data_IF_594560455409
#
_entry.id   IF_594560455409
#
_cell.length_a   1.000
_cell.length_b   1.000
_cell.length_c   1.000
_cell.angle_alpha   90.00
_cell.angle_beta   90.00
_cell.angle_gamma   90.00
#
_symmetry.space_group_name_H-M   'P 1'
#
loop_
_entity.id
_entity.type
_entity.pdbx_description
1 polymer ?
#
# COMPACT_ATOMS: atom_id res chain seq x y z
N UNK A 1 4.05 24.12 -0.44
CA UNK A 1 4.90 23.81 0.57
C UNK A 1 3.90 24.61 1.85
N UNK A 2 3.43 23.80 2.81
CA UNK A 2 2.20 24.04 3.80
C UNK A 2 3.21 24.47 4.97
N UNK A 3 2.17 25.27 5.23
CA UNK A 3 3.08 26.06 6.82
C UNK A 3 2.16 25.69 8.13
N UNK A 4 3.02 24.38 8.94
CA UNK A 4 2.55 23.78 10.20
C UNK A 4 1.99 25.05 11.54
N UNK A 5 2.25 26.49 10.94
CA UNK A 5 2.00 27.55 12.01
C UNK A 5 0.32 28.02 11.53
N UNK A 6 -0.11 27.42 10.58
CA UNK A 6 -1.53 28.22 9.49
C UNK A 6 -2.42 27.09 9.75
N UNK A 7 -3.48 27.12 10.34
CA UNK A 7 -4.70 26.30 11.37
C UNK A 7 -5.42 25.32 10.00
N UNK A 8 -5.23 26.13 8.36
CA UNK A 8 -5.70 26.13 7.35
C UNK A 8 -5.11 24.85 6.73
N UNK A 9 -3.96 25.61 7.03
CA UNK A 9 -2.41 24.54 5.88
C UNK A 9 -2.83 22.90 6.55
N UNK A 10 -2.99 23.43 7.93
CA UNK A 10 -3.08 22.00 8.90
C UNK A 10 -4.35 21.17 8.61
N UNK A 11 -5.56 21.94 8.59
CA UNK A 11 -6.82 20.83 8.32
C UNK A 11 -6.85 20.52 6.66
N UNK A 12 -5.86 21.14 5.64
CA UNK A 12 -5.60 20.61 4.54
C UNK A 12 -5.04 19.53 4.59
N UNK A 13 -4.00 19.32 5.03
CA UNK A 13 -2.95 18.20 5.48
C UNK A 13 -3.96 16.88 6.14
N UNK A 14 -4.66 17.16 7.10
CA UNK A 14 -5.68 16.44 7.74
C UNK A 14 -6.65 15.77 6.98
N UNK A 15 -7.10 16.58 5.98
CA UNK A 15 -8.36 16.38 5.40
C UNK A 15 -7.53 15.22 3.84
N UNK A 16 -6.29 15.06 3.49
CA UNK A 16 -5.37 14.22 2.87
C UNK A 16 -4.78 13.33 3.62
N UNK A 17 -4.28 12.68 4.53
CA UNK A 17 -3.86 11.82 5.39
C UNK A 17 -5.18 10.89 5.92
N UNK A 18 -5.66 10.31 5.70
CA UNK A 18 -7.23 9.36 6.46
C UNK A 18 -6.09 8.24 6.49
N UNK A 19 -6.64 7.62 7.41
CA UNK A 19 -6.26 5.99 7.76
C UNK A 19 -7.07 4.90 7.17
N UNK A 20 -7.86 5.65 6.81
CA UNK A 20 -8.95 4.81 6.53
C UNK A 20 -8.24 4.42 5.37
N UNK A 21 -8.23 5.51 4.31
CA UNK A 21 -8.19 5.10 2.59
C UNK A 21 -6.61 4.33 2.48
N UNK A 22 -5.73 4.74 3.29
CA UNK A 22 -4.40 4.29 3.53
C UNK A 22 -4.71 2.64 4.04
N UNK A 23 -5.71 2.15 5.10
CA UNK A 23 -6.11 0.87 5.19
C UNK A 23 -6.42 0.23 3.70
N UNK A 24 -7.39 0.94 2.85
CA UNK A 24 -8.29 0.37 2.01
C UNK A 24 -7.35 0.21 0.63
N UNK A 25 -6.04 0.90 0.71
CA UNK A 25 -5.33 1.10 -0.17
C UNK A 25 -4.69 -0.50 -0.31
N UNK A 26 -4.20 -0.92 0.98
CA UNK A 26 -3.42 -2.54 1.59
C UNK A 26 -4.56 -3.52 0.41
N UNK A 27 -5.47 -3.29 0.91
CA UNK A 27 -6.43 -4.44 0.65
C UNK A 27 -6.95 -4.43 -0.88
N UNK A 28 -7.46 -3.22 -1.58
CA UNK A 28 -7.83 -2.88 -2.97
C UNK A 28 -6.34 -3.61 -3.67
N UNK A 29 -5.30 -3.66 -3.49
CA UNK A 29 -3.83 -4.17 -3.35
C UNK A 29 -4.10 -5.64 -4.21
N UNK A 30 -3.95 -5.91 -2.52
CA UNK A 30 -4.82 -7.40 -2.68
C UNK A 30 -5.31 -8.09 -3.48
N UNK A 31 -6.66 -7.45 -3.65
CA UNK A 31 -7.79 -7.99 -4.07
C UNK A 31 -7.62 -7.70 -5.74
N UNK A 32 -6.23 -7.01 -6.37
CA UNK A 32 -5.77 -6.73 -7.97
C UNK A 32 -6.89 -5.74 -8.26
N UNK A 33 -7.41 -4.91 -7.49
CA UNK A 33 -7.89 -3.62 -7.97
C UNK A 33 -7.22 -2.49 -8.57
N UNK A 34 -5.75 -2.46 -8.14
CA UNK A 34 -4.56 -1.19 -8.18
C UNK A 34 -3.71 -2.61 -8.82
N UNK A 35 -3.10 -2.14 -9.89
CA UNK A 35 -2.28 -3.00 -10.76
C UNK A 35 -0.92 -2.87 -11.07
N UNK A 36 -0.11 -1.41 -10.23
CA UNK A 36 1.05 -1.14 -10.25
C UNK A 36 1.40 -0.29 -8.82
N UNK A 37 2.63 -0.68 -8.25
CA UNK A 37 2.71 0.27 -7.37
C UNK A 37 4.35 0.55 -7.89
N UNK A 38 4.47 2.30 -7.22
CA UNK A 38 5.37 2.78 -7.67
C UNK A 38 5.96 4.19 -6.45
N UNK A 39 6.63 4.79 -6.90
CA UNK A 39 8.03 4.86 -5.70
C UNK A 39 7.55 6.46 -5.82
N UNK A 40 7.22 7.33 -6.24
CA UNK A 40 7.26 8.98 -6.12
C UNK A 40 8.73 9.43 -5.83
N UNK A 41 9.92 9.38 -6.45
CA UNK A 41 10.62 9.08 -5.71
C UNK A 41 11.05 10.96 -5.34
N UNK A 42 11.96 11.04 -4.21
CA UNK A 42 11.84 12.68 -3.57
C UNK A 42 11.11 13.47 -3.70
N UNK A 43 9.76 12.86 -4.15
CA UNK A 43 8.33 13.67 -4.26
C UNK A 43 7.12 13.55 -2.87
N UNK A 44 7.68 12.52 -1.93
CA UNK A 44 6.54 11.41 -0.86
C UNK A 44 6.69 10.47 -0.94
N UNK A 45 7.94 9.17 -2.07
CA UNK A 45 7.90 8.49 -1.23
C UNK A 45 10.13 7.57 -1.71
N UNK A 46 10.36 6.51 -2.16
CA UNK A 46 11.54 5.87 -1.80
C UNK A 46 11.56 5.23 -3.10
N UNK A 47 12.48 5.55 -3.99
CA UNK A 47 13.24 4.87 -5.42
C UNK A 47 13.30 3.59 -5.27
N UNK A 48 14.13 3.41 -3.99
CA UNK A 48 14.84 1.88 -3.35
C UNK A 48 14.02 0.97 -2.75
N UNK A 49 12.80 1.55 -2.25
CA UNK A 49 12.11 0.53 -1.53
C UNK A 49 10.90 0.22 -2.35
N UNK A 50 10.52 0.43 -3.64
CA UNK A 50 9.45 -0.20 -4.55
C UNK A 50 8.92 -1.59 -4.34
N UNK A 51 9.98 -2.81 -4.79
CA UNK A 51 10.31 -3.82 -4.47
C UNK A 51 9.81 -4.50 -3.13
N UNK A 52 10.81 -3.92 -2.33
CA UNK A 52 10.50 -4.34 -0.89
C UNK A 52 9.23 -4.01 -0.46
N UNK A 53 8.78 -3.16 -0.52
CA UNK A 53 7.51 -2.21 0.14
C UNK A 53 6.27 -3.15 -1.46
N UNK A 54 6.48 -3.67 -2.19
CA UNK A 54 5.95 -4.92 -2.98
C UNK A 54 5.28 -5.79 -2.22
N UNK A 55 6.44 -6.49 -1.62
CA UNK A 55 6.37 -7.77 -0.71
C UNK A 55 6.02 -7.49 0.65
N UNK A 56 5.99 -6.38 1.36
CA UNK A 56 5.24 -5.99 2.84
C UNK A 56 4.18 -5.79 2.99
N UNK A 57 3.57 -5.55 1.77
CA UNK A 57 2.24 -5.36 1.49
C UNK A 57 1.44 -7.10 1.74
N UNK A 58 2.00 -7.82 0.32
CA UNK A 58 1.70 -8.93 0.15
C UNK A 58 2.10 -10.13 1.64
N UNK A 59 2.67 -9.48 2.56
CA UNK A 59 2.98 -10.33 3.66
C UNK A 59 2.25 -9.94 4.57
N UNK A 60 1.87 -8.57 4.51
CA UNK A 60 0.76 -8.33 5.57
C UNK A 60 -0.80 -8.88 5.29
N UNK A 61 -1.46 -8.62 3.93
CA UNK A 61 -2.19 -9.00 3.55
C UNK A 61 -2.78 -10.43 3.95
N UNK A 62 -1.55 -11.20 3.96
CA UNK A 62 -1.41 -12.59 4.21
C UNK A 62 -1.74 -12.97 5.15
N UNK A 63 -0.92 -12.33 6.55
CA UNK A 63 -0.98 -12.18 8.20
C UNK A 63 -2.39 -11.61 8.30
N UNK A 64 -3.01 -10.89 7.65
CA UNK A 64 -4.64 -10.36 7.88
C UNK A 64 -5.95 -11.26 7.25
N UNK A 65 -5.40 -11.52 6.19
CA UNK A 65 -6.64 -11.96 5.60
C UNK A 65 -6.34 -13.28 4.99
N UNK A 66 -5.62 -14.23 5.33
CA UNK A 66 -4.93 -15.40 5.02
C UNK A 66 -4.83 -15.65 3.80
N UNK A 67 -4.56 -16.77 2.90
CA UNK A 67 -4.37 -17.37 2.24
C UNK A 67 -5.14 -16.50 0.64
N UNK A 68 -4.37 -16.08 -0.37
CA UNK A 68 -5.83 -15.60 -1.59
C UNK A 68 -6.10 -16.97 -2.18
N UNK A 69 -7.27 -16.60 -2.89
CA UNK A 69 -8.07 -17.68 -4.29
C UNK A 69 -7.18 -18.22 -4.66
N UNK A 70 -7.10 -19.22 -4.90
CA UNK A 70 -6.51 -19.92 -5.41
C UNK A 70 -5.05 -20.72 -5.16
N UNK A 71 -4.60 -20.38 -3.61
CA UNK A 71 -3.62 -20.36 -3.14
C UNK A 71 -3.83 -21.72 -2.22
N UNK A 72 -2.70 -22.79 -2.07
CA UNK A 72 -2.78 -24.12 -1.31
C UNK A 72 -1.90 -23.46 -0.30
N UNK A 73 -1.83 -24.82 0.55
CA UNK A 73 -1.22 -24.94 2.19
C UNK A 73 0.28 -24.69 2.32
N UNK A 74 0.50 -24.78 0.98
CA UNK A 74 1.97 -24.75 0.96
C UNK A 74 2.65 -23.62 0.24
N UNK A 75 1.80 -23.03 -0.34
CA UNK A 75 2.21 -22.15 -1.09
C UNK A 75 1.65 -20.57 -1.21
N UNK A 76 1.71 -19.64 -1.59
CA UNK A 76 1.25 -18.28 -1.80
C UNK A 76 1.63 -17.62 -3.95
N UNK A 77 1.47 -18.82 -4.38
CA UNK A 77 1.76 -18.65 -5.84
C UNK A 77 1.13 -17.34 -6.44
N UNK A 78 -0.13 -17.67 -6.13
CA UNK A 78 -1.04 -16.61 -7.22
C UNK A 78 -1.09 -14.97 -6.39
N UNK A 79 -0.44 -15.52 -4.95
CA UNK A 79 -0.72 -13.75 -4.49
C UNK A 79 0.71 -13.21 -5.05
N UNK A 80 1.80 -13.97 -4.71
CA UNK A 80 3.29 -13.76 -5.10
C UNK A 80 2.79 -13.28 -6.77
N UNK A 81 2.50 -14.01 -7.99
CA UNK A 81 2.56 -13.41 -9.06
C UNK A 81 1.90 -12.19 -9.17
N UNK A 82 0.33 -11.66 -8.57
CA UNK A 82 -0.26 -10.80 -8.25
C UNK A 82 0.17 -9.26 -7.98
N UNK A 83 1.65 -9.40 -7.31
CA UNK A 83 2.55 -8.58 -6.77
C UNK A 83 3.91 -7.92 -7.53
N UNK A 84 4.27 -9.20 -8.96
CA UNK A 84 5.14 -9.32 -8.90
C UNK A 84 4.66 -8.54 -11.00
#
# INVERSE_FOLDING_TARGET
HLNAAIPEDIAFADSRIRKETIAAEDVLQDMGVFSMISSDSQAMGRVGEVITRTWQVAHRMKEQRGPLDGDFEHNDNNRIKRYI
#
